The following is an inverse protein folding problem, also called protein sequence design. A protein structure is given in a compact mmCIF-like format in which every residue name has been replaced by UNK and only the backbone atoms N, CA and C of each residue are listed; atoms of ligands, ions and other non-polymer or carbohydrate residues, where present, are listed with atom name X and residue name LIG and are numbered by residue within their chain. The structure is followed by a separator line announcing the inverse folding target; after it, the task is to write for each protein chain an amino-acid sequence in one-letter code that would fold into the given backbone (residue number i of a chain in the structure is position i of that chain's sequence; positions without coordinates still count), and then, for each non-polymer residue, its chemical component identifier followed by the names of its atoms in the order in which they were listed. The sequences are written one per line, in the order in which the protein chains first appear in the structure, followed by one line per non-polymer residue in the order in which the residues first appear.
data_IF_814436586794
#
_entry.id   IF_814436586794
#
_cell.length_a   1.000
_cell.length_b   1.000
_cell.length_c   1.000
_cell.angle_alpha   90.00
_cell.angle_beta   90.00
_cell.angle_gamma   90.00
#
_symmetry.space_group_name_H-M   'P 1'
#
loop_
_entity.id
_entity.type
_entity.pdbx_description
1 polymer ?
#
# COMPACT_ATOMS: atom_id res chain seq x y z
N UNK A 1 15.03 3.68 32.64
CA UNK A 1 13.66 4.65 32.43
C UNK A 1 14.26 4.86 30.81
N UNK A 2 12.78 4.49 30.12
CA UNK A 2 12.54 4.51 28.60
C UNK A 2 12.41 6.31 28.23
N UNK A 3 12.67 7.27 27.43
CA UNK A 3 12.21 8.86 27.50
C UNK A 3 10.38 8.58 27.21
N UNK A 4 9.92 9.50 27.28
CA UNK A 4 8.68 9.54 26.88
C UNK A 4 8.39 9.53 25.49
N UNK A 5 7.69 9.04 24.98
CA UNK A 5 7.53 8.71 22.89
C UNK A 5 6.77 9.63 22.96
N UNK A 6 7.11 10.85 21.84
CA UNK A 6 6.08 11.69 21.45
C UNK A 6 5.21 11.23 20.50
N UNK A 7 4.01 11.31 20.56
CA UNK A 7 2.93 10.57 19.43
C UNK A 7 3.18 11.36 18.40
N UNK A 8 3.26 10.32 17.35
CA UNK A 8 3.10 10.91 15.99
C UNK A 8 2.17 11.26 15.54
N UNK A 9 2.47 12.71 14.69
CA UNK A 9 0.92 13.28 14.25
C UNK A 9 0.90 13.20 12.95
N UNK A 10 -0.34 12.04 12.39
CA UNK A 10 -0.82 11.62 10.99
C UNK A 10 -1.66 12.28 11.02
N UNK A 11 -1.80 11.85 9.26
CA UNK A 11 -3.37 12.11 8.38
C UNK A 11 -3.56 10.82 7.96
N UNK A 12 -4.60 10.13 8.38
CA UNK A 12 -5.54 9.22 8.13
C UNK A 12 -6.30 8.82 7.21
N UNK A 13 -6.05 8.18 6.08
CA UNK A 13 -6.86 8.56 4.39
C UNK A 13 -7.16 6.83 3.73
N UNK A 14 -8.48 6.74 3.27
CA UNK A 14 -9.11 5.75 2.91
C UNK A 14 -7.74 5.28 1.81
N UNK A 15 -7.82 3.71 1.56
CA UNK A 15 -6.85 3.54 0.20
C UNK A 15 -7.85 3.83 -1.42
N UNK A 16 -8.67 3.26 -1.26
CA UNK A 16 -10.04 3.64 -2.43
C UNK A 16 -10.06 5.23 -2.95
N UNK A 17 -9.50 6.20 -2.39
CA UNK A 17 -9.88 7.52 -2.45
C UNK A 17 -8.77 8.75 -1.42
N UNK A 18 -7.39 8.60 -2.23
CA UNK A 18 -6.56 8.77 -0.55
C UNK A 18 -6.49 10.69 -1.10
N UNK A 19 -7.15 11.18 -1.94
CA UNK A 19 -7.51 12.70 -1.65
C UNK A 19 -8.46 13.01 -0.60
N UNK A 20 -8.84 12.11 0.13
CA UNK A 20 -9.90 12.37 1.29
C UNK A 20 -9.37 12.27 2.76
N UNK A 21 -9.47 12.30 3.49
CA UNK A 21 -9.05 12.18 4.89
C UNK A 21 -9.98 11.84 6.00
N UNK A 22 -9.66 10.98 6.66
CA UNK A 22 -10.16 10.60 8.21
C UNK A 22 -10.01 12.13 9.12
N UNK A 23 -11.11 11.91 9.38
CA UNK A 23 -11.41 13.80 10.36
C UNK A 23 -11.97 13.46 11.60
N UNK A 24 -12.10 13.85 13.20
CA UNK A 24 -13.29 14.01 13.95
C UNK A 24 -14.30 15.14 13.32
N UNK A 25 -15.36 14.91 14.34
CA UNK A 25 -16.46 16.45 14.15
C UNK A 25 -16.23 16.92 14.76
N UNK A 26 -16.78 18.74 14.69
CA UNK A 26 -16.54 19.78 15.65
C UNK A 26 -17.52 19.55 16.32
N UNK A 27 -18.85 19.31 15.65
CA UNK A 27 -19.96 19.04 16.51
C UNK A 27 -19.64 17.62 17.37
N UNK A 28 -20.68 17.46 18.30
CA UNK A 28 -20.72 16.30 19.44
C UNK A 28 -22.03 15.44 18.74
N UNK A 29 -21.46 14.03 18.51
CA UNK A 29 -22.44 13.22 18.13
C UNK A 29 -24.16 13.51 18.83
N UNK A 30 -24.77 13.63 17.53
CA UNK A 30 -26.65 13.78 18.29
C UNK A 30 -27.24 13.15 18.73
N UNK A 31 -26.91 11.59 19.53
CA UNK A 31 -27.43 10.74 20.11
C UNK A 31 -26.53 10.58 21.60
N UNK A 32 -25.18 10.78 21.14
CA UNK A 32 -24.25 10.03 21.85
C UNK A 32 -23.03 11.00 23.14
N UNK A 33 -24.05 12.08 23.69
CA UNK A 33 -23.51 12.93 24.65
C UNK A 33 -22.31 14.08 24.18
N UNK A 34 -21.48 13.71 24.95
CA UNK A 34 -19.76 14.54 24.30
C UNK A 34 -19.02 13.60 23.28
N UNK A 35 -19.61 12.42 22.73
CA UNK A 35 -19.09 11.92 21.65
C UNK A 35 -19.15 12.43 20.32
N UNK A 36 -17.57 12.46 19.35
CA UNK A 36 -17.90 13.36 18.09
C UNK A 36 -17.65 12.16 17.10
N UNK A 37 -18.45 11.95 16.30
CA UNK A 37 -18.35 11.18 14.92
C UNK A 37 -17.20 11.47 13.61
N UNK A 38 -16.48 10.37 13.84
CA UNK A 38 -15.83 10.12 13.24
C UNK A 38 -15.80 9.55 11.18
N UNK A 39 -15.78 10.19 10.94
CA UNK A 39 -16.06 10.64 9.01
C UNK A 39 -14.82 10.54 8.07
N UNK A 40 -14.60 10.27 6.86
CA UNK A 40 -14.18 10.94 5.98
C UNK A 40 -14.70 11.95 5.52
N UNK A 41 -13.47 12.89 4.84
CA UNK A 41 -14.24 14.22 4.43
C UNK A 41 -12.91 14.53 3.23
N UNK A 42 -13.34 15.55 2.04
CA UNK A 42 -12.69 15.41 0.82
C UNK A 42 -11.83 16.67 0.87
N UNK A 43 -11.77 17.56 2.24
CA UNK A 43 -11.02 19.36 2.58
C UNK A 43 -9.98 18.11 3.78
N UNK A 44 -8.55 18.85 3.78
CA UNK A 44 -7.57 18.54 5.11
C UNK A 44 -8.04 19.88 5.87
N UNK A 45 -8.01 19.47 7.36
CA UNK A 45 -8.38 20.61 8.33
C UNK A 45 -7.38 20.18 9.61
N UNK A 46 -7.49 21.20 10.55
CA UNK A 46 -7.25 20.70 11.96
C UNK A 46 -7.92 19.18 12.38
N UNK A 47 -9.19 18.79 12.36
CA UNK A 47 -9.61 17.65 12.47
C UNK A 47 -9.24 16.51 11.64
N UNK A 48 -8.67 16.64 10.91
CA UNK A 48 -8.07 15.54 9.68
C UNK A 48 -6.48 14.95 10.10
N UNK A 49 -5.66 15.77 11.74
CA UNK A 49 -4.58 14.72 12.15
C UNK A 49 -4.86 14.18 12.86
N UNK A 50 -4.31 13.06 13.13
CA UNK A 50 -4.68 12.32 14.53
C UNK A 50 -2.68 11.79 15.38
N UNK A 51 -3.13 11.76 16.72
CA UNK A 51 -1.69 11.31 17.13
C UNK A 51 -2.15 9.59 17.30
N UNK A 52 -0.72 9.20 17.22
CA UNK A 52 -0.92 7.77 17.52
C UNK A 52 -0.05 7.36 18.79
N UNK A 53 -0.83 6.89 19.28
CA UNK A 53 -0.23 6.61 20.77
C UNK A 53 -0.11 5.13 20.87
N UNK A 54 1.54 4.53 20.68
CA UNK A 54 1.69 3.38 21.29
C UNK A 54 1.38 2.27 22.43
N UNK A 55 0.76 1.56 22.75
CA UNK A 55 0.50 0.62 23.75
C UNK A 55 1.46 -0.34 23.73
N UNK A 56 1.37 -1.19 22.73
CA UNK A 56 1.78 -2.83 22.83
C UNK A 56 2.11 -3.03 21.60
N UNK A 57 2.92 -3.69 21.20
CA UNK A 57 3.26 -4.60 19.75
C UNK A 57 2.98 -3.78 18.44
N UNK A 58 1.71 -4.39 17.78
CA UNK A 58 1.14 -3.51 16.83
C UNK A 58 -0.06 -2.80 17.31
N UNK A 59 -0.32 -2.50 19.33
CA UNK A 59 -1.33 -1.88 19.56
C UNK A 59 -1.56 -0.77 19.51
N UNK A 60 -2.20 0.10 19.31
CA UNK A 60 -2.20 2.09 19.56
C UNK A 60 -3.01 2.08 19.58
N UNK A 61 -3.54 3.50 20.63
CA UNK A 61 -4.74 4.28 20.83
C UNK A 61 -4.40 5.27 19.27
N UNK A 62 -5.53 5.69 18.65
CA UNK A 62 -5.46 6.73 17.94
C UNK A 62 -6.75 7.84 18.69
N UNK A 63 -6.09 9.08 18.47
CA UNK A 63 -6.51 10.62 18.89
C UNK A 63 -7.08 11.30 18.21
N UNK A 64 -8.03 12.46 17.93
CA UNK A 64 -8.06 13.85 17.09
C UNK A 64 -7.12 14.63 17.98
N UNK A 65 -6.09 14.78 16.56
CA UNK A 65 -4.83 16.28 17.07
C UNK A 65 -5.85 17.75 18.13
N UNK A 66 -6.90 17.81 17.10
CA UNK A 66 -7.98 19.02 17.81
C UNK A 66 -8.13 18.83 19.32
N UNK A 67 -8.51 17.44 19.38
CA UNK A 67 -9.51 17.01 20.91
C UNK A 67 -8.63 15.68 21.45
N UNK A 68 -7.48 16.15 21.64
CA UNK A 68 -6.00 14.84 22.39
C UNK A 68 -6.29 14.66 23.78
N UNK A 69 -7.77 14.93 24.58
CA UNK A 69 -8.39 13.96 25.45
C UNK A 69 -9.31 12.87 24.95
N UNK A 70 -10.08 13.23 23.65
CA UNK A 70 -10.76 11.99 22.94
C UNK A 70 -9.65 11.11 22.38
N UNK A 71 -10.35 9.93 22.17
CA UNK A 71 -9.93 8.42 21.69
C UNK A 71 -10.74 8.15 21.07
N UNK A 72 -10.33 7.64 19.83
CA UNK A 72 -11.32 6.99 18.72
C UNK A 72 -11.51 5.04 19.05
N UNK A 73 -12.77 4.61 19.37
CA UNK A 73 -12.96 3.42 19.83
C UNK A 73 -14.21 3.03 18.81
N UNK A 74 -14.32 1.50 18.89
CA UNK A 74 -15.27 0.84 18.43
C UNK A 74 -16.74 0.49 19.16
N UNK A 75 -17.72 0.76 18.61
CA UNK A 75 -18.68 0.70 18.87
C UNK A 75 -18.80 -1.11 19.78
N UNK A 76 -19.67 -1.38 20.84
CA UNK A 76 -19.88 -2.83 21.09
C UNK A 76 -20.78 -3.43 20.33
N UNK A 77 -20.85 -5.17 20.48
CA UNK A 77 -21.64 -5.56 19.57
C UNK A 77 -23.17 -5.60 20.15
N UNK A 78 -23.66 -4.76 20.97
CA UNK A 78 -24.70 -4.15 21.79
C UNK A 78 -25.19 -3.00 20.50
N UNK A 79 -24.43 -2.23 20.04
CA UNK A 79 -24.53 -0.78 19.77
C UNK A 79 -24.72 -0.90 17.73
N UNK A 80 -24.99 -2.08 17.55
CA UNK A 80 -25.37 -2.22 15.86
C UNK A 80 -26.58 -1.30 15.14
N UNK A 81 -26.42 -0.14 15.03
CA UNK A 81 -26.78 0.76 14.56
C UNK A 81 -26.73 0.91 13.24
N UNK A 82 -26.10 0.27 12.73
CA UNK A 82 -25.69 0.08 11.08
C UNK A 82 -26.12 -1.56 10.82
N UNK A 83 -27.06 -2.05 10.80
CA UNK A 83 -27.29 -3.45 10.99
C UNK A 83 -26.03 -4.45 11.06
N UNK A 84 -25.21 -4.99 10.68
CA UNK A 84 -24.11 -5.49 11.39
C UNK A 84 -22.95 -4.99 11.11
N UNK A 85 -22.68 -3.46 11.22
CA UNK A 85 -21.71 -2.65 11.03
C UNK A 85 -21.47 -1.96 12.71
N UNK A 86 -20.39 -2.42 13.56
CA UNK A 86 -20.40 -1.29 14.53
C UNK A 86 -20.19 0.39 14.00
N UNK A 87 -20.59 0.84 14.84
CA UNK A 87 -20.24 2.78 15.09
C UNK A 87 -18.96 3.03 15.36
N UNK A 88 -18.51 4.07 14.87
CA UNK A 88 -17.00 4.42 14.97
C UNK A 88 -17.16 5.87 15.60
N UNK A 89 -16.61 6.08 16.77
CA UNK A 89 -16.97 7.59 17.32
C UNK A 89 -15.76 7.72 18.46
N UNK A 90 -15.49 9.07 18.76
CA UNK A 90 -14.80 9.32 19.74
C UNK A 90 -15.67 9.92 20.97
N UNK A 91 -14.85 9.42 22.14
CA UNK A 91 -15.28 9.82 23.43
C UNK A 91 -13.85 9.98 24.49
N UNK A 92 -14.29 10.40 25.58
CA UNK A 92 -13.01 10.97 26.57
C UNK A 92 -12.65 9.96 27.56
N UNK A 93 -13.14 8.91 27.82
CA UNK A 93 -13.04 7.70 29.01
C UNK A 93 -11.91 6.85 28.42
N UNK A 94 -10.80 6.18 28.68
CA UNK A 94 -10.05 5.57 28.64
C UNK A 94 -10.28 3.92 28.98
N UNK A 95 -10.69 3.16 28.02
CA UNK A 95 -10.97 1.61 27.71
C UNK A 95 -10.50 0.78 26.58
N UNK A 96 -10.58 -0.64 26.71
CA UNK A 96 -9.90 -1.35 25.96
C UNK A 96 -10.99 -0.94 24.70
N UNK A 97 -11.76 -0.59 24.39
CA UNK A 97 -12.27 -0.47 23.21
C UNK A 97 -11.63 0.69 22.05
N UNK A 98 -10.56 1.74 22.90
CA UNK A 98 -9.97 2.32 22.43
C UNK A 98 -8.52 1.86 21.38
N UNK A 99 -8.33 0.86 22.14
CA UNK A 99 -7.32 0.07 21.42
C UNK A 99 -7.29 -0.30 20.42
N UNK A 100 -6.57 -0.20 18.81
CA UNK A 100 -6.72 -0.43 17.52
C UNK A 100 -5.40 -1.26 17.33
N UNK A 101 -5.49 -2.51 16.70
CA UNK A 101 -4.08 -3.27 16.16
C UNK A 101 -4.28 -2.44 14.72
N UNK A 102 -3.42 -1.86 14.60
CA UNK A 102 -2.70 -1.26 13.47
C UNK A 102 -1.22 -2.36 12.69
N UNK A 103 -1.58 -2.87 11.50
CA UNK A 103 -0.90 -3.52 10.68
C UNK A 103 -0.60 -3.14 9.08
N UNK A 104 1.00 -2.84 9.03
CA UNK A 104 1.10 -2.59 7.77
C UNK A 104 0.88 -4.17 7.04
N UNK A 105 0.02 -3.81 5.76
CA UNK A 105 0.04 -5.10 4.83
C UNK A 105 0.34 -4.76 3.38
N UNK A 106 1.95 -3.90 3.66
CA UNK A 106 2.49 -3.45 2.49
C UNK A 106 2.46 -2.04 2.61
N UNK A 107 3.27 -1.61 1.34
CA UNK A 107 3.16 0.27 0.67
C UNK A 107 2.96 1.31 2.12
N UNK A 108 3.00 1.36 3.33
CA UNK A 108 2.55 2.37 4.15
C UNK A 108 1.06 2.26 4.26
N UNK A 109 0.46 1.26 3.25
CA UNK A 109 -1.17 0.82 3.31
C UNK A 109 -1.12 0.11 5.04
N UNK A 110 -2.35 0.11 5.84
CA UNK A 110 -2.58 -0.87 6.84
C UNK A 110 -3.68 -1.09 6.99
N UNK A 111 -4.28 -2.35 7.82
CA UNK A 111 -5.42 -2.45 8.24
C UNK A 111 -5.73 -1.98 9.55
N UNK A 112 -6.60 -1.69 10.10
CA UNK A 112 -6.71 -0.99 11.55
C UNK A 112 -8.40 -1.58 11.97
N UNK A 113 -8.30 -2.21 13.46
CA UNK A 113 -8.61 -3.50 13.50
C UNK A 113 -8.97 -3.69 14.98
N UNK A 114 -10.17 -3.82 15.84
CA UNK A 114 -10.49 -3.04 17.21
C UNK A 114 -9.36 -4.31 17.91
N UNK A 115 -9.24 -4.19 18.95
CA UNK A 115 -8.22 -4.87 20.00
C UNK A 115 -9.59 -5.98 20.66
N UNK A 116 -10.68 -5.22 21.44
CA UNK A 116 -11.67 -6.26 21.64
C UNK A 116 -12.08 -7.43 20.72
N UNK A 117 -12.77 -7.03 19.29
CA UNK A 117 -13.13 -7.55 18.83
C UNK A 117 -12.27 -8.26 17.33
N UNK A 118 -11.20 -8.68 17.69
CA UNK A 118 -10.28 -8.53 16.37
C UNK A 118 -10.17 -8.60 14.80
N UNK A 119 -11.89 -9.88 14.45
CA UNK A 119 -12.26 -9.33 13.46
C UNK A 119 -12.98 -8.33 12.66
N UNK A 120 -12.89 -7.11 13.57
CA UNK A 120 -13.89 -5.87 12.73
C UNK A 120 -12.53 -4.89 12.24
N UNK A 121 -12.96 -4.70 10.94
CA UNK A 121 -11.83 -4.01 10.05
C UNK A 121 -12.64 -2.72 10.65
N UNK A 122 -12.24 -1.70 10.61
CA UNK A 122 -12.05 -0.51 10.19
C UNK A 122 -12.57 0.37 8.58
N UNK A 123 -13.76 0.83 8.26
CA UNK A 123 -13.69 0.88 7.46
C UNK A 123 -14.22 2.59 6.74
N UNK A 124 -14.35 3.13 5.61
CA UNK A 124 -15.34 4.11 4.89
C UNK A 124 -16.14 3.97 4.57
N UNK A 125 -17.44 4.04 4.61
CA UNK A 125 -18.52 3.50 4.15
C UNK A 125 -18.87 4.16 2.92
N UNK A 126 -19.34 3.31 1.84
CA UNK A 126 -20.19 4.23 0.85
C UNK A 126 -21.57 4.21 0.53
N UNK A 127 -21.94 5.41 1.05
CA UNK A 127 -23.77 6.02 1.16
C UNK A 127 -23.46 6.83 0.10
N UNK A 128 -24.33 6.65 -1.11
CA UNK A 128 -24.95 7.04 -1.80
C UNK A 128 -25.51 8.42 -1.53
N UNK A 129 -26.25 8.90 -0.64
CA UNK A 129 -26.94 9.71 0.17
C UNK A 129 -26.63 10.88 1.55
N UNK A 130 -25.25 10.84 1.64
CA UNK A 130 -24.72 12.32 2.19
C UNK A 130 -24.57 13.40 1.52
N UNK A 131 -25.52 14.50 1.88
CA UNK A 131 -25.70 15.40 0.85
C UNK A 131 -24.39 16.64 0.62
N UNK A 132 -23.91 16.45 1.52
CA UNK A 132 -22.06 17.13 1.71
C UNK A 132 -20.85 16.34 1.05
N UNK A 133 -20.84 14.73 0.44
CA UNK A 133 -19.60 14.48 -0.05
C UNK A 133 -19.21 13.73 1.29
N UNK A 134 -19.25 13.78 2.95
CA UNK A 134 -19.10 13.21 3.80
C UNK A 134 -19.48 11.52 3.50
N UNK A 135 -18.36 11.18 4.18
CA UNK A 135 -18.97 9.26 4.11
C UNK A 135 -18.59 9.43 6.11
N UNK A 136 -19.56 8.31 6.65
CA UNK A 136 -19.68 7.58 7.42
C UNK A 136 -18.38 6.87 8.10
N UNK A 137 -17.87 6.47 9.23
CA UNK A 137 -16.17 5.25 9.55
C UNK A 137 -17.11 4.37 10.26
N UNK A 138 -17.07 3.00 10.17
CA UNK A 138 -17.59 1.95 10.61
C UNK A 138 -16.72 1.19 10.78
N UNK A 139 -17.10 -0.68 11.58
CA UNK A 139 -16.17 -1.27 11.58
C UNK A 139 -17.09 -2.48 11.39
N UNK A 140 -16.51 -3.59 10.46
CA UNK A 140 -17.24 -5.03 10.07
C UNK A 140 -16.40 -5.90 9.69
N UNK A 141 -16.78 -6.97 8.91
CA UNK A 141 -16.34 -8.22 9.57
C UNK A 141 -15.74 -8.79 8.08
N UNK A 142 -16.26 -7.76 7.02
CA UNK A 142 -15.17 -8.32 5.65
C UNK A 142 -14.11 -8.24 5.20
N UNK A 143 -13.57 -8.64 4.95
CA UNK A 143 -12.15 -8.38 4.06
C UNK A 143 -12.08 -7.87 2.67
N UNK A 144 -11.84 -6.55 2.30
CA UNK A 144 -12.01 -5.66 1.36
C UNK A 144 -11.17 -4.08 0.86
N UNK A 145 -10.76 -3.40 -0.14
CA UNK A 145 -10.29 -2.61 0.01
C UNK A 145 -10.51 -1.58 0.20
N UNK A 146 -12.03 -1.41 1.08
CA UNK A 146 -12.00 -0.31 1.97
C UNK A 146 -11.34 -0.25 3.65
N UNK A 147 -11.23 -1.20 3.86
CA UNK A 147 -10.13 -1.70 5.00
C UNK A 147 -8.89 -0.88 5.00
N UNK A 148 -8.84 -0.79 4.16
CA UNK A 148 -7.51 -0.26 3.61
C UNK A 148 -6.93 1.31 3.85
N UNK A 149 -5.58 2.03 4.75
CA UNK A 149 -6.01 3.15 5.32
C UNK A 149 -4.12 3.03 4.68
N UNK A 150 -4.07 4.49 3.87
CA UNK A 150 -2.76 5.50 4.36
C UNK A 150 -2.24 6.16 5.41
N UNK A 151 -1.52 5.71 6.19
CA UNK A 151 -1.15 6.51 7.35
C UNK A 151 0.39 7.58 7.20
N UNK A 152 -0.32 8.49 6.91
CA UNK A 152 1.13 9.62 6.38
C UNK A 152 1.32 10.30 7.62
N UNK A 153 2.75 10.79 7.67
CA UNK A 153 3.62 11.23 8.46
C UNK A 153 3.52 12.73 8.34
N UNK A 154 3.08 13.83 9.24
CA UNK A 154 3.23 14.81 8.70
C UNK A 154 4.91 15.48 9.32
N UNK A 155 5.20 16.52 8.70
CA UNK A 155 6.89 16.32 7.92
C UNK A 155 7.72 17.04 9.18
N UNK A 156 7.07 17.55 9.61
CA UNK A 156 7.23 18.66 11.40
C UNK A 156 7.82 18.53 12.33
N UNK A 157 7.68 17.41 12.66
CA UNK A 157 7.73 16.20 14.30
C UNK A 157 8.81 14.62 13.89
N UNK A 158 9.41 15.06 14.61
CA UNK A 158 10.56 13.99 14.73
C UNK A 158 9.59 12.82 14.83
N UNK A 159 10.19 11.93 14.27
CA UNK A 159 9.49 10.25 14.63
C UNK A 159 10.47 9.75 15.67
N UNK A 160 9.83 9.15 16.20
CA UNK A 160 10.18 7.85 17.30
C UNK A 160 10.31 6.81 16.69
N UNK A 161 9.45 6.25 16.00
CA UNK A 161 9.39 4.71 15.26
C UNK A 161 10.48 4.97 14.35
N UNK A 162 11.37 4.24 13.82
CA UNK A 162 12.35 3.72 12.46
C UNK A 162 11.62 4.47 11.33
N UNK A 163 12.32 5.50 10.77
CA UNK A 163 11.64 5.81 9.62
C UNK A 163 10.98 5.21 8.61
N UNK A 164 9.93 5.29 8.25
CA UNK A 164 8.93 4.68 7.16
C UNK A 164 9.50 4.80 6.17
N UNK A 165 10.21 4.68 5.85
CA UNK A 165 11.01 4.49 4.29
C UNK A 165 10.29 4.75 3.05
N UNK A 166 9.89 5.75 2.80
CA UNK A 166 9.12 5.92 1.80
C UNK A 166 9.76 5.15 0.41
N UNK A 167 9.22 4.17 -0.17
CA UNK A 167 9.94 3.08 -1.03
C UNK A 167 10.08 4.65 -2.61
N UNK A 168 10.97 4.30 -3.07
CA UNK A 168 11.19 5.34 -4.34
C UNK A 168 10.14 4.67 -5.44
N UNK A 169 9.28 5.87 -5.86
CA UNK A 169 8.49 5.26 -7.05
C UNK A 169 9.63 6.01 -8.17
N UNK A 170 9.61 4.78 -9.20
CA UNK A 170 10.69 4.57 -10.42
C UNK A 170 9.70 4.41 -11.55
N UNK A 171 10.53 4.66 -12.93
CA UNK A 171 9.99 4.22 -14.07
C UNK A 171 11.63 3.45 -14.31
N UNK A 172 11.17 2.49 -14.71
CA UNK A 172 12.41 0.84 -15.26
C UNK A 172 11.96 1.66 -16.91
N UNK A 173 13.44 1.41 -17.25
CA UNK A 173 13.38 1.85 -18.76
C UNK A 173 14.55 0.23 -19.57
N UNK A 174 14.30 -0.40 -20.83
CA UNK A 174 15.60 -1.00 -21.33
C UNK A 174 16.57 -0.49 -22.00
N UNK A 175 17.97 -0.59 -21.46
CA UNK A 175 18.94 0.34 -21.84
C UNK A 175 19.22 0.61 -23.87
N UNK A 176 18.78 -1.07 -24.47
CA UNK A 176 18.52 -0.66 -25.78
C UNK A 176 17.09 0.20 -26.69
N UNK A 177 16.18 0.16 -25.64
CA UNK A 177 14.95 0.99 -26.28
C UNK A 177 14.49 2.13 -25.11
N UNK A 178 15.34 3.07 -24.92
CA UNK A 178 15.41 3.77 -23.80
C UNK A 178 13.95 5.01 -23.56
N UNK A 179 13.28 5.16 -24.91
CA UNK A 179 11.45 5.56 -24.57
C UNK A 179 10.76 4.64 -24.38
N UNK A 180 11.23 3.45 -24.19
CA UNK A 180 9.95 2.44 -23.80
C UNK A 180 10.12 1.87 -22.31
N UNK A 181 9.18 1.91 -21.59
CA UNK A 181 9.03 1.90 -20.11
C UNK A 181 8.19 0.16 -20.22
N UNK A 182 8.81 -0.17 -18.62
CA UNK A 182 7.63 -1.54 -18.16
C UNK A 182 6.47 -0.78 -17.63
N UNK A 183 5.89 -1.67 -17.63
CA UNK A 183 4.04 -1.52 -17.77
C UNK A 183 3.78 -2.41 -17.00
N UNK A 184 3.12 -2.37 -15.84
CA UNK A 184 1.97 -3.52 -15.44
C UNK A 184 0.35 -3.24 -16.57
N UNK A 185 0.48 -4.32 -16.86
CA UNK A 185 0.09 -4.04 -18.36
C UNK A 185 -1.95 -5.03 -18.41
N UNK A 186 -2.11 -5.71 -18.96
CA UNK A 186 -3.76 -6.30 -19.05
C UNK A 186 -4.22 -7.80 -18.18
N UNK A 187 -4.66 -8.16 -18.19
CA UNK A 187 -5.14 -9.82 -17.71
C UNK A 187 -4.29 -10.31 -18.91
N UNK A 188 -3.21 -11.61 -18.44
CA UNK A 188 -2.31 -12.33 -18.82
C UNK A 188 -3.84 -13.24 -19.23
N UNK A 189 -3.47 -13.66 -21.04
CA UNK A 189 -4.26 -14.39 -21.29
C UNK A 189 -4.21 -15.71 -20.95
N UNK A 190 -3.55 -16.39 -20.46
CA UNK A 190 -3.78 -18.10 -19.67
C UNK A 190 -3.74 -18.01 -18.31
N UNK A 191 -3.60 -16.75 -17.59
CA UNK A 191 -3.71 -16.91 -16.28
C UNK A 191 -4.81 -16.01 -15.51
N UNK A 192 -5.62 -16.03 -15.32
CA UNK A 192 -6.78 -15.04 -14.97
C UNK A 192 -6.95 -14.05 -13.81
N UNK A 193 -6.29 -14.91 -13.07
CA UNK A 193 -6.01 -14.21 -11.64
C UNK A 193 -4.69 -13.19 -11.79
N UNK A 194 -3.83 -13.32 -12.99
CA UNK A 194 -2.70 -12.56 -12.74
C UNK A 194 -2.58 -11.58 -14.14
N UNK A 195 -1.47 -9.89 -14.12
CA UNK A 195 -1.63 -9.20 -14.94
C UNK A 195 -0.07 -9.50 -15.81
N UNK A 196 -0.16 -9.49 -17.31
CA UNK A 196 0.59 -9.21 -18.08
C UNK A 196 1.86 -8.36 -18.05
N UNK A 197 3.45 -8.77 -18.10
CA UNK A 197 4.53 -7.21 -17.44
C UNK A 197 4.69 -7.53 -19.47
N UNK A 198 4.79 -5.80 -19.79
CA UNK A 198 5.07 -5.77 -20.80
C UNK A 198 5.86 -4.24 -21.06
N UNK A 199 6.62 -4.12 -22.05
CA UNK A 199 7.20 -2.78 -22.42
C UNK A 199 6.82 -2.14 -23.52
N UNK A 200 6.57 -0.84 -22.77
CA UNK A 200 5.54 0.02 -24.15
C UNK A 200 6.38 1.09 -24.18
N UNK A 201 6.00 1.37 -25.63
CA UNK A 201 6.72 3.11 -25.32
C UNK A 201 5.66 4.65 -24.83
N UNK A 202 4.68 4.39 -24.77
CA UNK A 202 3.60 5.26 -24.29
C UNK A 202 3.48 5.28 -22.37
N UNK A 203 4.73 6.16 -22.19
CA UNK A 203 4.17 6.47 -20.67
C UNK A 203 3.18 6.70 -19.82
N UNK A 204 2.36 6.01 -18.85
CA UNK A 204 1.55 5.82 -18.63
C UNK A 204 1.48 6.11 -16.94
N UNK A 205 0.64 6.20 -15.74
CA UNK A 205 0.49 5.49 -14.59
C UNK A 205 1.24 4.61 -14.30
N UNK A 206 0.33 3.41 -15.57
CA UNK A 206 0.79 2.21 -15.27
C UNK A 206 2.31 2.00 -15.44
N UNK A 207 3.34 2.60 -15.80
CA UNK A 207 4.72 2.64 -15.77
C UNK A 207 5.46 3.26 -14.58
N UNK A 208 4.41 3.76 -13.79
CA UNK A 208 5.58 3.43 -12.10
C UNK A 208 5.18 2.37 -11.70
N UNK A 209 5.99 2.28 -10.61
CA UNK A 209 6.46 1.67 -9.66
C UNK A 209 7.08 2.22 -8.47
N UNK A 210 7.15 1.39 -7.35
CA UNK A 210 8.11 1.62 -6.44
C UNK A 210 8.43 0.43 -6.03
N UNK A 211 9.83 0.94 -5.41
CA UNK A 211 11.04 -0.57 -4.72
C UNK A 211 10.51 -0.80 -3.36
N UNK A 212 10.22 -1.50 -2.77
CA UNK A 212 10.17 -1.42 -1.12
C UNK A 212 11.62 -2.84 -1.04
N UNK A 213 12.56 -1.82 -0.61
CA UNK A 213 13.78 -2.50 0.08
C UNK A 213 13.25 -3.93 1.11
N UNK A 214 13.28 -5.10 0.77
CA UNK A 214 13.56 -6.33 1.77
C UNK A 214 14.33 -6.44 2.35
N UNK A 215 15.51 -6.97 2.31
CA UNK A 215 17.02 -6.85 2.19
C UNK A 215 18.17 -6.66 1.52
N UNK A 216 19.11 -5.49 2.13
CA UNK A 216 20.32 -5.01 1.26
C UNK A 216 20.15 -4.72 -0.21
N UNK A 217 20.28 -5.44 -1.50
CA UNK A 217 20.11 -5.09 -2.60
C UNK A 217 18.53 -6.53 -3.15
N UNK A 218 17.89 -6.75 -2.51
CA UNK A 218 16.90 -7.11 -2.60
C UNK A 218 15.06 -6.66 -1.93
N UNK A 219 14.46 -6.54 -3.55
CA UNK A 219 13.84 -5.49 -3.54
C UNK A 219 11.94 -6.14 -4.03
N UNK A 220 11.22 -5.42 -3.61
CA UNK A 220 9.92 -6.41 -4.68
C UNK A 220 9.70 -5.14 -5.30
N UNK A 221 9.13 -5.26 -6.46
CA UNK A 221 8.98 -4.41 -7.55
C UNK A 221 7.19 -4.70 -7.88
N UNK A 222 6.60 -3.34 -7.68
CA UNK A 222 5.42 -3.26 -7.85
C UNK A 222 4.50 -1.98 -7.93
N UNK A 223 3.02 -2.36 -8.66
CA UNK A 223 2.82 -1.01 -9.97
C UNK A 223 2.02 0.03 -8.98
N UNK A 224 2.44 1.21 -9.02
CA UNK A 224 1.62 2.31 -8.25
C UNK A 224 -0.01 2.39 -8.39
N UNK A 225 -0.20 1.93 -10.21
CA UNK A 225 -1.98 1.90 -9.97
C UNK A 225 -2.84 0.73 -9.94
N UNK A 226 -1.93 -0.28 -9.10
CA UNK A 226 -2.49 -1.40 -8.55
C UNK A 226 -2.18 -2.20 -7.62
N UNK A 227 -1.45 -1.32 -6.42
CA UNK A 227 -0.57 -1.75 -5.50
C UNK A 227 -0.55 -3.15 -4.78
N UNK A 228 -1.82 -3.83 -4.86
CA UNK A 228 -2.18 -5.49 -4.35
C UNK A 228 -1.20 -6.28 -5.06
N UNK A 229 -0.47 -5.83 -6.04
CA UNK A 229 0.19 -6.77 -7.04
C UNK A 229 1.39 -6.90 -6.70
N UNK A 230 2.05 -7.91 -6.92
CA UNK A 230 3.95 -8.15 -6.77
C UNK A 230 4.77 -8.41 -8.17
N UNK A 231 5.71 -8.20 -8.75
CA UNK A 231 6.41 -8.48 -9.78
C UNK A 231 6.55 -9.73 -9.41
N UNK A 232 6.23 -11.03 -10.13
CA UNK A 232 7.16 -12.24 -9.75
C UNK A 232 7.50 -12.85 -10.67
N UNK A 233 8.56 -13.87 -10.71
CA UNK A 233 9.18 -14.60 -11.81
C UNK A 233 8.48 -15.80 -11.79
N UNK A 234 8.40 -16.41 -12.54
CA UNK A 234 7.33 -17.51 -12.51
C UNK A 234 7.90 -19.12 -12.27
N UNK A 235 8.91 -19.15 -12.04
CA UNK A 235 10.07 -20.18 -11.83
C UNK A 235 9.74 -21.60 -11.32
N UNK A 236 8.62 -21.65 -10.70
CA UNK A 236 7.96 -22.76 -10.15
C UNK A 236 6.89 -22.92 -11.53
N UNK A 237 7.41 -23.42 -12.43
CA UNK A 237 6.95 -23.79 -13.97
C UNK A 237 7.87 -24.48 -14.52
N UNK A 238 7.47 -25.05 -15.66
CA UNK A 238 8.33 -25.82 -16.46
C UNK A 238 8.93 -24.31 -17.13
N UNK A 239 10.05 -24.51 -18.03
CA UNK A 239 10.82 -23.15 -18.77
C UNK A 239 9.88 -23.57 -20.16
N UNK A 240 9.64 -22.51 -20.94
CA UNK A 240 9.16 -22.35 -22.05
C UNK A 240 10.01 -22.53 -23.08
N UNK A 241 9.51 -22.95 -24.09
CA UNK A 241 10.54 -23.32 -25.43
C UNK A 241 11.97 -22.98 -25.96
N UNK A 242 11.82 -21.59 -25.08
CA UNK A 242 13.33 -20.91 -25.16
C UNK A 242 13.77 -20.75 -24.04
N UNK A 243 13.57 -21.85 -23.17
CA UNK A 243 14.52 -21.79 -21.95
C UNK A 243 14.32 -20.59 -20.94
N UNK A 244 13.29 -19.75 -20.94
CA UNK A 244 13.33 -18.40 -20.19
C UNK A 244 12.21 -19.08 -19.05
N UNK A 245 11.99 -18.11 -18.06
CA UNK A 245 10.22 -18.13 -16.91
C UNK A 245 10.01 -16.95 -17.56
N UNK A 246 8.52 -17.03 -17.29
CA UNK A 246 7.61 -16.04 -17.43
C UNK A 246 7.81 -15.00 -16.52
N UNK A 247 7.77 -13.68 -16.53
CA UNK A 247 6.96 -12.84 -15.72
C UNK A 247 6.03 -11.92 -15.48
N UNK A 248 5.34 -11.89 -14.66
CA UNK A 248 3.92 -11.44 -14.44
C UNK A 248 3.94 -10.71 -12.90
N UNK A 249 2.32 -9.90 -12.97
CA UNK A 249 2.15 -9.01 -11.86
C UNK A 249 1.13 -10.19 -11.01
N UNK A 250 0.96 -10.59 -10.04
CA UNK A 250 0.00 -11.93 -9.25
C UNK A 250 0.11 -11.24 -7.65
N UNK A 251 -1.05 -11.24 -7.14
CA UNK A 251 -1.65 -10.58 -6.24
C UNK A 251 -1.17 -11.46 -4.36
N UNK A 252 -0.97 -12.86 -4.52
CA UNK A 252 0.13 -13.39 -3.46
C UNK A 252 1.20 -13.22 -3.51
N UNK A 253 1.64 -12.79 -1.99
CA UNK A 253 2.89 -12.80 -1.33
C UNK A 253 3.68 -13.59 -1.48
N UNK A 254 4.79 -13.99 -2.05
CA UNK A 254 5.78 -15.55 -1.85
C UNK A 254 7.19 -14.71 -2.33
N UNK A 255 7.85 -15.73 -1.83
CA UNK A 255 9.53 -15.76 -2.10
C UNK A 255 9.68 -15.21 -3.63
N UNK A 256 9.23 -15.50 -4.86
CA UNK A 256 9.53 -15.24 -5.96
C UNK A 256 8.60 -13.90 -6.13
N UNK A 257 8.39 -12.97 -5.28
CA UNK A 257 8.46 -11.87 -5.59
C UNK A 257 9.60 -10.86 -5.53
N UNK A 258 10.91 -10.92 -4.70
CA UNK A 258 11.86 -10.59 -4.24
C UNK A 258 12.35 -11.21 -5.60
N UNK A 259 13.22 -9.31 -5.88
CA UNK A 259 14.39 -9.40 -7.11
C UNK A 259 15.75 -8.59 -6.71
N UNK A 260 16.83 -9.12 -7.03
CA UNK A 260 18.27 -8.81 -6.57
C UNK A 260 18.18 -7.69 -7.88
N UNK A 261 18.39 -6.34 -7.37
CA UNK A 261 18.59 -5.27 -8.12
C UNK A 261 20.43 -4.92 -8.29
N UNK A 262 21.25 -5.08 -9.00
CA UNK A 262 22.74 -4.58 -9.35
C UNK A 262 22.97 -4.15 -10.52
N UNK A 263 23.80 -3.18 -9.25
CA UNK A 263 24.50 -1.97 -10.98
C UNK A 263 25.35 -2.99 -11.89
N UNK A 264 25.05 -2.58 -12.94
CA UNK A 264 25.74 -3.41 -14.49
C UNK A 264 26.57 -2.20 -15.28
N UNK A 265 26.39 -1.12 -14.85
CA UNK A 265 27.22 0.45 -15.58
C UNK A 265 26.91 1.09 -14.66
N UNK A 266 27.58 2.38 -14.73
CA UNK A 266 26.79 3.46 -14.18
C UNK A 266 25.63 4.42 -14.68
N UNK A 267 24.34 3.88 -14.09
CA UNK A 267 23.34 4.68 -14.25
C UNK A 267 22.40 3.46 -14.86
N UNK A 268 22.71 2.25 -14.75
CA UNK A 268 21.98 0.96 -14.95
C UNK A 268 22.02 -0.58 -14.28
N UNK A 269 20.81 -0.87 -14.65
CA UNK A 269 21.14 -2.09 -13.12
C UNK A 269 20.76 -3.36 -14.19
N UNK A 270 21.09 -4.60 -13.38
CA UNK A 270 20.49 -5.97 -13.85
C UNK A 270 19.55 -6.49 -12.50
N UNK A 271 18.61 -6.53 -12.55
CA UNK A 271 17.49 -6.93 -12.11
C UNK A 271 17.32 -8.63 -12.12
N UNK A 272 17.37 -9.11 -11.04
CA UNK A 272 17.40 -10.88 -11.21
C UNK A 272 16.31 -11.54 -10.22
N UNK A 273 15.75 -12.89 -10.17
CA UNK A 273 14.95 -13.23 -9.35
C UNK A 273 15.94 -13.71 -8.18
N UNK A 274 15.26 -13.48 -7.22
CA UNK A 274 15.65 -13.78 -5.78
C UNK A 274 15.66 -15.04 -5.43
N UNK A 275 14.82 -15.96 -5.55
CA UNK A 275 14.70 -17.46 -5.63
C UNK A 275 15.56 -18.03 -6.96
N UNK A 276 15.81 -17.48 -8.16
CA UNK A 276 16.58 -17.95 -8.95
C UNK A 276 17.64 -16.98 -9.67
N UNK A 277 18.99 -17.08 -9.09
CA UNK A 277 19.46 -15.45 -9.57
C UNK A 277 20.59 -15.62 -10.50
N UNK A 278 20.37 -16.64 -11.03
CA UNK A 278 21.22 -17.19 -12.46
C UNK A 278 19.96 -16.28 -13.66
N UNK A 279 19.19 -16.17 -13.47
CA UNK A 279 17.79 -15.68 -14.49
C UNK A 279 17.40 -14.15 -14.17
N UNK A 280 17.81 -13.46 -15.60
CA UNK A 280 17.45 -11.88 -15.23
C UNK A 280 16.14 -11.53 -15.62
N UNK A 281 15.39 -10.32 -15.41
CA UNK A 281 14.25 -9.56 -15.92
C UNK A 281 15.05 -9.01 -17.53
N UNK A 282 14.20 -9.61 -18.38
CA UNK A 282 14.54 -8.89 -19.80
C UNK A 282 13.26 -8.32 -20.16
N UNK A 283 13.90 -7.39 -21.40
CA UNK A 283 12.24 -7.35 -22.37
C UNK A 283 12.89 -8.15 -24.21
N UNK A 284 11.40 -9.17 -24.40
CA UNK A 284 11.73 -9.85 -25.24
C UNK A 284 11.64 -9.51 -26.73
N UNK A 285 12.36 -8.18 -27.09
CA UNK A 285 12.21 -7.41 -28.43
C UNK A 285 12.28 -7.51 -29.75
N UNK A 286 12.75 -8.81 -29.61
CA UNK A 286 12.95 -9.57 -30.88
C UNK A 286 11.30 -10.14 -31.14
N UNK A 287 10.10 -10.39 -30.13
CA UNK A 287 8.99 -10.72 -30.67
C UNK A 287 8.47 -9.27 -30.35
N UNK A 288 8.85 -8.26 -30.28
CA UNK A 288 7.78 -7.23 -30.48
C UNK A 288 7.17 -6.68 -31.38
N UNK A 289 6.49 -5.79 -31.65
CA UNK A 289 5.80 -4.94 -32.77
C UNK A 289 6.13 -3.86 -33.17
N UNK A 290 7.53 -3.23 -32.22
CA UNK A 290 8.05 -2.09 -31.99
C UNK A 290 7.32 -1.06 -31.00
N UNK A 291 6.00 -1.65 -30.64
CA UNK A 291 5.69 -0.40 -29.79
C UNK A 291 5.06 -1.19 -28.27
N UNK A 292 5.09 -2.40 -28.44
CA UNK A 292 5.14 -3.54 -27.27
C UNK A 292 5.95 -4.27 -27.52
N UNK A 293 6.52 -5.05 -26.59
CA UNK A 293 6.68 -6.46 -26.56
C UNK A 293 6.76 -6.91 -24.96
N UNK A 294 6.83 -8.14 -24.50
CA UNK A 294 6.10 -9.28 -23.34
C UNK A 294 7.91 -9.11 -22.71
N UNK A 295 7.80 -9.33 -21.57
CA UNK A 295 8.67 -9.32 -20.64
C UNK A 295 9.05 -11.04 -19.80
N UNK A 296 10.30 -11.16 -19.73
CA UNK A 296 10.76 -12.88 -19.23
C UNK A 296 11.61 -12.54 -18.34
N UNK A 297 12.08 -13.63 -17.42
CA UNK A 297 13.65 -13.65 -16.61
C UNK A 297 14.31 -14.94 -17.89
N UNK A 298 15.26 -15.25 -18.20
CA UNK A 298 16.35 -15.22 -19.03
C UNK A 298 18.04 -15.68 -18.72
N UNK A 299 18.42 -16.57 -19.11
CA UNK A 299 19.55 -17.00 -17.91
C UNK A 299 21.28 -16.27 -18.38
N UNK A 300 20.75 -15.71 -19.77
CA UNK A 300 21.96 -15.21 -20.15
C UNK A 300 22.02 -13.57 -19.81
N UNK A 301 23.33 -13.21 -19.80
CA UNK A 301 23.70 -11.91 -19.52
C UNK A 301 24.00 -11.09 -20.83
N UNK A 302 23.33 -10.20 -21.35
CA UNK A 302 23.38 -9.66 -22.39
C UNK A 302 22.98 -7.74 -22.40
N UNK A 303 22.73 -6.91 -23.34
CA UNK A 303 22.48 -5.43 -22.82
C UNK A 303 20.69 -5.75 -22.67
N UNK A 304 19.81 -6.37 -22.90
CA UNK A 304 18.90 -6.63 -22.57
C UNK A 304 17.96 -6.80 -21.49
N UNK A 305 19.16 -7.63 -20.77
CA UNK A 305 18.60 -7.53 -19.24
C UNK A 305 18.88 -6.38 -18.21
N UNK A 306 19.64 -5.27 -19.23
CA UNK A 306 20.02 -3.93 -18.42
C UNK A 306 19.13 -2.47 -18.73
N UNK A 307 18.73 -2.41 -17.69
CA UNK A 307 17.20 -1.51 -17.00
C UNK A 307 18.18 -0.37 -16.42
N UNK A 308 17.72 0.99 -17.18
CA UNK A 308 18.30 2.55 -16.57
C UNK A 308 16.60 2.41 -15.21
N UNK A 309 17.11 2.83 -14.04
CA UNK A 309 15.99 2.65 -12.94
C UNK A 309 16.02 4.30 -12.68
N UNK A 310 14.90 5.14 -12.90
CA UNK A 310 14.45 6.37 -13.08
C UNK A 310 14.07 6.87 -11.40
N UNK A 311 14.65 7.58 -10.61
CA UNK A 311 14.12 7.35 -8.98
C UNK A 311 15.21 6.71 -7.87
N UNK A 312 15.64 6.04 -8.87
CA UNK A 312 16.49 4.90 -7.53
C UNK A 312 17.91 5.19 -7.26
N UNK A 313 17.35 6.58 -6.34
CA UNK A 313 19.36 7.29 -5.71
C UNK A 313 18.32 8.27 -5.04
#
# INVERSE_FOLDING_TARGET
MQQPQIPAVVSIRPFPDSKKFLSSSINKAKHHGDDLDIKVVQQESENTFFLLEHVNGAIYRIKPAAHPDHYVFCAGESDKKYGKDLDVRTHHHIEQRNHWIIENVGWSTFTIRSETNPLFYLFAADEEKHAHGEQDVRAHTNQEERNLWFIVTVPNIVHPYPLLYQPPVVTLRPILLPQHFLTFSDPHQQFNSDFAVKVRGTRTDKCQFFLDRVQGNIFTIRPCSSPLYYLFCADGKSLNQWNDYDARFHINKEARNNWIIEPAAPGYFTIKSATNPNYFLFGVQDEGNGQEFNVRTHPCIEERNKWAIDGFM
#
